data_IF_356436887493
#
_entry.id   IF_356436887493
#
_cell.length_a   1.000
_cell.length_b   1.000
_cell.length_c   1.000
_cell.angle_alpha   90.00
_cell.angle_beta   90.00
_cell.angle_gamma   90.00
#
_symmetry.space_group_name_H-M   'P 1'
#
loop_
_entity.id
_entity.type
_entity.pdbx_description
1 polymer ?
#
# COMPACT_ATOMS: atom_id res chain seq x y z
N UNK A 1 -57.31 17.47 52.68
CA UNK A 1 -55.90 17.21 52.46
C UNK A 1 -56.13 16.06 51.26
N UNK A 2 -55.24 16.79 50.39
CA UNK A 2 -54.76 16.49 48.80
C UNK A 2 -53.28 16.44 48.49
N UNK A 3 -52.96 15.54 48.50
CA UNK A 3 -51.40 15.02 48.19
C UNK A 3 -50.90 15.24 46.95
N UNK A 4 -49.71 15.93 46.71
CA UNK A 4 -49.46 16.12 45.34
C UNK A 4 -47.91 14.53 45.11
N UNK A 5 -48.16 14.18 44.20
CA UNK A 5 -46.84 12.94 43.88
C UNK A 5 -46.09 13.62 42.83
N UNK A 6 -44.81 13.69 43.03
CA UNK A 6 -43.76 14.46 41.90
C UNK A 6 -43.36 13.32 41.76
N UNK A 7 -43.37 12.69 40.20
CA UNK A 7 -42.61 12.19 39.28
C UNK A 7 -41.14 12.96 38.75
N UNK A 8 -40.03 12.04 39.29
CA UNK A 8 -38.78 12.28 38.98
C UNK A 8 -38.41 11.73 37.40
N UNK A 9 -38.65 12.51 35.88
CA UNK A 9 -37.99 11.92 34.68
C UNK A 9 -36.41 12.16 34.72
N UNK A 10 -35.71 10.72 34.66
CA UNK A 10 -34.75 10.99 34.20
C UNK A 10 -33.75 10.79 33.00
N UNK A 11 -33.65 11.86 32.41
CA UNK A 11 -33.45 11.83 31.04
C UNK A 11 -32.13 11.15 30.56
N UNK A 12 -31.88 9.98 29.75
CA UNK A 12 -30.43 9.44 29.63
C UNK A 12 -29.95 9.93 28.34
N UNK A 13 -28.91 10.65 28.67
CA UNK A 13 -28.34 10.85 27.36
C UNK A 13 -27.46 10.02 27.00
N UNK A 14 -27.78 9.44 25.65
CA UNK A 14 -26.27 8.24 24.87
C UNK A 14 -25.52 9.37 24.44
N UNK A 15 -24.58 9.47 25.14
CA UNK A 15 -23.47 9.85 24.35
C UNK A 15 -22.77 8.84 22.79
N UNK A 16 -23.13 8.64 22.06
CA UNK A 16 -22.69 8.20 20.60
C UNK A 16 -21.30 8.78 20.44
N UNK A 17 -21.02 8.09 20.84
CA UNK A 17 -18.87 7.66 20.29
C UNK A 17 -19.05 7.48 19.10
N UNK A 18 -18.66 8.58 18.06
CA UNK A 18 -18.38 8.28 16.67
C UNK A 18 -17.07 8.09 16.11
N UNK A 19 -17.24 6.34 16.55
CA UNK A 19 -16.18 6.14 15.82
C UNK A 19 -15.75 6.86 14.68
N UNK A 20 -14.40 6.94 14.68
CA UNK A 20 -13.60 7.38 13.57
C UNK A 20 -13.07 6.26 12.81
N UNK A 21 -13.65 5.76 11.71
CA UNK A 21 -13.61 4.70 10.99
C UNK A 21 -12.68 5.10 9.99
N UNK A 22 -11.08 4.40 10.02
CA UNK A 22 -9.54 4.75 9.78
C UNK A 22 -9.62 3.55 8.55
N UNK A 23 -10.21 3.96 7.47
CA UNK A 23 -9.89 3.07 5.97
C UNK A 23 -9.06 2.02 6.51
N UNK A 24 -9.16 0.64 6.43
CA UNK A 24 -8.12 -0.27 6.64
C UNK A 24 -6.89 0.07 5.29
N UNK A 25 -5.52 -0.16 5.93
CA UNK A 25 -4.62 0.19 5.18
C UNK A 25 -4.53 -0.34 3.75
N UNK A 26 -5.03 -1.24 3.77
CA UNK A 26 -4.79 -2.17 2.33
C UNK A 26 -5.23 -1.63 1.56
N UNK A 27 -7.16 -0.66 1.71
CA UNK A 27 -7.80 0.05 0.37
C UNK A 27 -7.27 1.10 -0.32
N UNK A 28 -6.71 2.07 0.61
CA UNK A 28 -6.01 3.61 0.53
C UNK A 28 -5.47 3.46 -1.14
N UNK A 29 -5.22 2.57 -1.70
CA UNK A 29 -4.21 2.53 -2.65
C UNK A 29 -5.59 1.71 -3.82
N UNK A 30 -6.40 1.03 -3.63
CA UNK A 30 -7.35 0.36 -4.90
C UNK A 30 -7.51 1.32 -6.26
N UNK A 31 -7.75 2.51 -5.99
CA UNK A 31 -8.12 3.11 -7.54
C UNK A 31 -6.77 3.05 -8.00
N UNK A 32 -5.85 3.72 -7.78
CA UNK A 32 -4.35 3.57 -8.34
C UNK A 32 -3.89 1.78 -8.53
N UNK A 33 -4.54 0.88 -7.90
CA UNK A 33 -4.11 -0.40 -8.21
C UNK A 33 -4.78 -1.16 -9.47
N UNK A 34 -6.04 -0.50 -9.56
CA UNK A 34 -6.95 -0.56 -10.60
C UNK A 34 -6.14 -0.01 -11.87
N UNK A 35 -5.66 1.16 -11.53
CA UNK A 35 -4.83 2.12 -12.74
C UNK A 35 -3.97 0.96 -12.98
N UNK A 36 -2.71 0.79 -12.64
CA UNK A 36 -2.23 0.40 -12.74
C UNK A 36 -1.74 -1.35 -13.21
N UNK A 37 -3.32 -1.78 -13.09
CA UNK A 37 -3.64 -2.99 -13.81
C UNK A 37 -4.35 -2.91 -14.65
N UNK A 38 -4.71 -2.19 -15.17
CA UNK A 38 -5.62 -1.42 -16.51
C UNK A 38 -4.51 -1.21 -17.40
N UNK A 39 -3.38 -0.44 -17.17
CA UNK A 39 -2.40 -0.35 -17.81
C UNK A 39 -1.26 -1.47 -18.14
N UNK A 40 -1.13 -2.03 -17.40
CA UNK A 40 -0.76 -3.76 -17.42
C UNK A 40 -0.98 -4.32 -18.29
N UNK A 41 -2.61 -4.32 -18.20
CA UNK A 41 -3.41 -5.79 -19.01
C UNK A 41 -3.48 -4.67 -20.63
N UNK A 42 -2.70 -3.42 -20.99
CA UNK A 42 -2.86 -2.71 -22.26
C UNK A 42 -1.78 -3.10 -22.92
N UNK A 43 -0.74 -2.88 -21.75
CA UNK A 43 0.52 -3.48 -22.19
C UNK A 43 0.78 -4.29 -22.52
N UNK A 44 0.44 -5.66 -21.90
CA UNK A 44 0.64 -7.34 -21.95
C UNK A 44 -0.05 -7.93 -23.38
N UNK A 45 -1.35 -6.82 -23.53
CA UNK A 45 -1.95 -7.07 -25.06
C UNK A 45 -1.12 -6.95 -26.25
N UNK A 46 -0.71 -5.59 -26.48
CA UNK A 46 0.38 -5.13 -27.20
C UNK A 46 1.29 -5.50 -27.19
N UNK A 47 2.24 -6.49 -26.42
CA UNK A 47 3.45 -6.83 -26.90
C UNK A 47 3.29 -8.53 -26.72
N UNK A 48 2.06 -9.04 -27.01
CA UNK A 48 1.41 -10.34 -27.19
C UNK A 48 1.99 -11.29 -26.28
N UNK A 49 1.81 -10.87 -25.09
CA UNK A 49 1.83 -11.66 -23.35
C UNK A 49 -0.16 -12.16 -23.22
N UNK A 50 -0.90 -11.58 -23.97
CA UNK A 50 -2.42 -11.64 -23.78
C UNK A 50 -2.65 -13.35 -24.08
N UNK A 51 -2.17 -14.15 -23.89
CA UNK A 51 -2.75 -15.30 -24.59
C UNK A 51 -3.99 -15.68 -23.36
N UNK A 52 -5.12 -15.45 -24.28
CA UNK A 52 -6.85 -15.62 -23.97
C UNK A 52 -6.77 -16.00 -22.21
N UNK A 53 -7.45 -15.09 -21.82
CA UNK A 53 -8.24 -15.18 -20.27
C UNK A 53 -8.99 -16.22 -20.14
N UNK A 54 -8.73 -17.49 -20.01
CA UNK A 54 -8.94 -18.75 -19.75
C UNK A 54 -8.71 -18.43 -18.13
N UNK A 55 -10.10 -18.38 -17.60
CA UNK A 55 -10.24 -17.84 -15.95
C UNK A 55 -8.51 -18.62 -14.95
N UNK A 56 -8.15 -17.54 -14.33
CA UNK A 56 -6.79 -18.33 -13.78
C UNK A 56 -5.61 -18.54 -13.73
N UNK A 57 -5.58 -18.22 -15.61
CA UNK A 57 -3.68 -18.63 -15.68
C UNK A 57 -3.39 -17.25 -15.71
N UNK A 58 -2.50 -16.84 -14.93
CA UNK A 58 -1.66 -15.96 -14.60
C UNK A 58 -1.06 -15.29 -16.20
N UNK A 59 -0.93 -13.85 -15.95
CA UNK A 59 0.35 -13.37 -16.61
C UNK A 59 1.71 -13.72 -17.09
N UNK A 60 2.03 -15.01 -16.53
CA UNK A 60 3.07 -15.81 -16.71
C UNK A 60 3.32 -15.84 -18.29
N UNK A 61 2.90 -16.15 -19.02
CA UNK A 61 3.73 -15.92 -19.93
C UNK A 61 4.21 -14.44 -20.66
N UNK A 62 4.55 -13.36 -19.62
CA UNK A 62 4.82 -12.28 -19.78
C UNK A 62 5.74 -12.40 -18.71
N UNK A 63 5.97 -13.09 -18.04
CA UNK A 63 7.33 -13.48 -17.41
C UNK A 63 8.22 -14.48 -17.48
N UNK A 64 7.83 -15.32 -18.43
CA UNK A 64 8.59 -16.67 -19.08
C UNK A 64 9.65 -16.06 -20.27
N UNK A 65 9.07 -14.50 -20.82
CA UNK A 65 9.96 -14.13 -21.69
C UNK A 65 11.06 -12.50 -20.74
N UNK A 66 11.63 -12.65 -20.94
CA UNK A 66 12.40 -11.58 -20.80
C UNK A 66 12.57 -10.44 -21.36
N UNK A 67 12.61 -9.97 -22.37
CA UNK A 67 12.03 -9.03 -23.22
C UNK A 67 10.65 -8.43 -23.45
N UNK A 68 10.05 -9.21 -23.05
CA UNK A 68 8.46 -8.87 -23.17
C UNK A 68 8.20 -8.09 -21.43
N UNK A 69 8.75 -8.72 -20.47
CA UNK A 69 8.74 -8.06 -18.85
C UNK A 69 9.58 -7.04 -19.15
N UNK A 70 11.01 -7.07 -19.57
CA UNK A 70 11.50 -5.46 -20.04
C UNK A 70 10.76 -4.32 -20.61
N UNK A 71 10.27 -4.80 -21.68
CA UNK A 71 9.37 -4.21 -22.53
C UNK A 71 8.20 -3.54 -21.83
N UNK A 72 7.30 -4.08 -21.10
CA UNK A 72 6.56 -4.31 -20.18
C UNK A 72 6.67 -2.63 -18.97
N UNK A 73 8.20 -3.35 -18.21
CA UNK A 73 8.56 -2.62 -17.24
C UNK A 73 8.87 -1.15 -17.86
N UNK A 74 9.46 -0.97 -18.97
CA UNK A 74 9.45 0.29 -19.64
C UNK A 74 8.14 1.12 -19.45
N UNK A 75 7.16 0.59 -20.24
CA UNK A 75 6.01 1.29 -20.43
C UNK A 75 5.40 1.53 -18.96
N UNK A 76 5.48 0.33 -18.03
CA UNK A 76 4.96 1.34 -16.83
C UNK A 76 5.65 1.92 -16.06
N UNK A 77 7.26 1.91 -16.15
CA UNK A 77 7.89 2.84 -15.83
C UNK A 77 7.42 4.69 -16.47
N UNK A 78 7.06 4.60 -17.85
CA UNK A 78 6.73 5.32 -18.29
C UNK A 78 5.60 5.85 -18.30
N UNK A 79 4.67 5.00 -17.63
CA UNK A 79 3.55 5.89 -17.14
C UNK A 79 3.45 7.06 -16.01
N UNK A 80 4.06 5.80 -15.12
CA UNK A 80 4.31 6.25 -13.37
C UNK A 80 5.14 7.54 -13.65
N UNK A 81 6.05 7.98 -14.78
CA UNK A 81 6.83 8.72 -14.68
C UNK A 81 6.17 10.03 -15.22
N UNK A 82 4.88 9.93 -15.73
CA UNK A 82 4.00 10.59 -16.74
C UNK A 82 2.69 10.85 -15.47
N UNK A 83 2.24 10.21 -14.34
CA UNK A 83 1.49 10.33 -13.29
C UNK A 83 2.34 11.10 -12.62
N UNK A 84 4.04 11.02 -12.41
CA UNK A 84 4.48 11.21 -11.15
C UNK A 84 4.60 13.60 -11.62
N UNK A 85 4.53 13.49 -12.71
CA UNK A 85 4.89 15.20 -13.49
C UNK A 85 3.73 15.85 -13.53
N UNK A 86 2.78 15.21 -13.31
CA UNK A 86 1.19 16.06 -13.26
C UNK A 86 0.02 15.60 -12.89
N UNK A 87 0.19 14.46 -12.37
CA UNK A 87 -0.91 13.04 -12.11
C UNK A 87 -1.25 13.20 -10.17
N UNK A 88 -1.71 11.80 -9.70
CA UNK A 88 -2.32 11.71 -8.44
C UNK A 88 -0.99 10.68 -7.87
N UNK A 89 -0.20 10.35 -8.80
CA UNK A 89 1.60 10.10 -7.69
C UNK A 89 2.57 11.43 -7.45
N UNK A 90 1.93 12.51 -7.94
CA UNK A 90 2.55 13.92 -7.48
C UNK A 90 2.34 13.64 -6.02
N UNK A 91 1.35 14.04 -5.32
CA UNK A 91 0.90 13.83 -4.37
C UNK A 91 0.22 12.65 -3.26
N UNK A 92 -0.14 11.33 -3.86
CA UNK A 92 -0.27 10.57 -3.52
C UNK A 92 0.91 8.87 -3.65
N UNK A 93 0.94 7.83 -3.55
CA UNK A 93 1.58 6.46 -3.24
C UNK A 93 2.83 6.91 -4.18
N UNK A 94 4.05 6.87 -3.77
CA UNK A 94 5.26 7.08 -4.09
C UNK A 94 5.68 5.23 -4.81
N UNK A 95 6.51 5.12 -5.75
CA UNK A 95 6.66 3.68 -6.49
C UNK A 95 7.67 3.24 -5.27
N UNK A 96 7.88 1.68 -4.90
CA UNK A 96 8.44 1.10 -4.14
C UNK A 96 9.55 0.57 -5.27
N UNK A 97 10.65 1.42 -5.39
CA UNK A 97 11.81 0.89 -5.90
C UNK A 97 12.41 -0.62 -5.14
N UNK A 98 12.77 -1.73 -6.04
CA UNK A 98 13.66 -2.56 -5.71
C UNK A 98 15.07 -2.00 -5.81
N UNK A 99 15.80 -2.53 -4.85
CA UNK A 99 17.25 -2.52 -4.38
C UNK A 99 18.05 -1.09 -4.00
N UNK A 100 16.88 0.28 -4.30
CA UNK A 100 17.38 1.37 -3.59
C UNK A 100 16.80 1.38 -1.95
N UNK A 101 17.12 2.19 -1.60
CA UNK A 101 17.44 3.08 -0.53
C UNK A 101 16.42 4.04 -0.28
N UNK A 102 15.11 4.17 0.21
CA UNK A 102 13.94 5.19 0.33
C UNK A 102 13.95 5.30 1.96
N UNK A 103 14.50 7.15 1.76
CA UNK A 103 13.91 7.53 3.00
C UNK A 103 13.27 8.71 3.43
N UNK A 104 12.59 8.35 4.11
CA UNK A 104 11.43 9.70 4.27
C UNK A 104 11.18 10.30 5.93
N UNK A 105 10.44 11.23 5.90
CA UNK A 105 10.29 12.02 7.10
C UNK A 105 8.49 11.69 7.41
N UNK A 106 7.78 11.31 8.10
CA UNK A 106 6.43 11.18 8.87
C UNK A 106 6.35 12.46 9.62
N UNK A 107 5.48 13.46 9.76
CA UNK A 107 4.99 14.77 10.34
C UNK A 107 3.78 14.51 11.04
N UNK A 108 3.30 14.57 12.42
CA UNK A 108 2.34 14.19 13.11
C UNK A 108 1.66 13.00 12.89
N UNK A 109 0.45 12.76 12.32
CA UNK A 109 -0.32 11.92 12.33
C UNK A 109 -0.17 11.50 10.46
N UNK A 110 0.72 11.66 9.91
CA UNK A 110 1.33 11.83 8.67
C UNK A 110 1.50 10.21 8.01
N UNK A 111 0.90 9.74 6.91
CA UNK A 111 0.61 8.89 6.32
C UNK A 111 1.65 8.99 4.93
N UNK A 112 2.73 8.17 4.50
CA UNK A 112 3.13 7.64 3.60
C UNK A 112 2.65 6.27 2.72
N UNK A 113 2.39 6.20 1.67
CA UNK A 113 2.05 4.90 0.79
C UNK A 113 3.42 5.19 -0.32
N UNK A 114 4.16 3.46 -0.53
CA UNK A 114 4.52 3.09 -1.41
C UNK A 114 4.00 2.11 -2.13
N UNK A 115 3.89 2.09 -3.83
CA UNK A 115 3.52 0.47 -4.30
C UNK A 115 4.61 0.84 -5.29
N UNK A 116 4.10 -0.56 -5.37
CA UNK A 116 5.47 -1.32 -7.35
C UNK A 116 4.69 -0.87 -8.35
N UNK A 117 5.33 -0.36 -9.22
CA UNK A 117 5.04 0.65 -10.59
C UNK A 117 4.57 -1.15 -11.32
N UNK A 118 4.63 -2.09 -11.37
CA UNK A 118 3.75 -3.33 -11.91
C UNK A 118 4.23 -4.41 -10.87
N UNK A 119 3.13 -5.22 -11.64
CA UNK A 119 3.13 -6.33 -10.88
C UNK A 119 4.59 -7.17 -10.77
N UNK A 120 4.96 -8.11 -9.18
CA UNK A 120 5.94 -8.81 -9.34
C UNK A 120 6.26 -10.02 -9.84
N UNK A 121 7.39 -10.06 -11.07
CA UNK A 121 7.58 -11.45 -11.29
C UNK A 121 8.37 -12.12 -10.86
N UNK A 122 8.58 -12.10 -9.47
CA UNK A 122 9.01 -13.01 -8.32
C UNK A 122 8.33 -13.49 -7.39
N UNK A 123 8.38 -14.54 -6.88
CA UNK A 123 7.24 -14.84 -5.30
C UNK A 123 7.95 -14.31 -4.02
N UNK A 124 9.38 -13.89 -4.25
CA UNK A 124 9.80 -13.22 -2.77
C UNK A 124 10.30 -12.35 -2.81
N UNK A 125 10.13 -11.03 -1.63
CA UNK A 125 11.06 -10.15 -1.36
C UNK A 125 10.99 -10.09 -0.23
N UNK A 126 12.56 -9.38 -0.27
CA UNK A 126 12.79 -8.96 1.39
C UNK A 126 12.42 -7.48 1.78
N UNK A 127 11.47 -7.22 2.71
CA UNK A 127 11.44 -6.19 3.11
C UNK A 127 11.60 -5.45 4.14
N UNK A 128 12.72 -4.51 4.59
CA UNK A 128 13.20 -3.81 5.26
C UNK A 128 12.73 -2.66 5.90
N UNK A 129 12.11 -2.14 6.94
CA UNK A 129 12.20 -0.89 7.60
C UNK A 129 12.91 -0.47 8.78
N UNK A 130 13.34 0.72 8.45
CA UNK A 130 14.09 1.28 9.85
C UNK A 130 13.77 2.56 10.02
N UNK A 131 13.17 2.92 11.76
CA UNK A 131 13.38 3.96 12.04
C UNK A 131 15.18 4.32 12.62
N UNK A 132 14.80 5.67 11.80
CA UNK A 132 16.36 6.40 11.33
C UNK A 132 16.14 7.36 12.58
N UNK A 133 15.28 8.17 13.23
CA UNK A 133 15.40 9.09 14.15
C UNK A 133 13.37 9.58 14.07
N UNK A 134 13.93 10.70 14.93
CA UNK A 134 11.81 11.24 15.67
C UNK A 134 11.25 10.95 16.64
N UNK A 135 10.31 11.15 17.49
CA UNK A 135 10.04 10.64 18.42
C UNK A 135 9.17 10.08 18.37
N UNK A 136 8.12 9.85 17.30
CA UNK A 136 6.95 9.07 17.17
C UNK A 136 7.20 7.60 16.77
N UNK A 137 6.37 6.63 16.70
CA UNK A 137 6.41 5.74 16.55
C UNK A 137 5.94 5.63 15.32
N UNK A 138 6.49 4.61 14.39
CA UNK A 138 5.84 4.26 13.37
C UNK A 138 4.93 3.04 13.04
N UNK A 139 3.93 2.95 12.51
CA UNK A 139 2.99 1.69 11.76
C UNK A 139 3.30 1.36 10.36
N UNK A 140 3.34 0.13 10.21
CA UNK A 140 3.55 -0.02 8.91
C UNK A 140 2.96 -1.76 8.44
N UNK A 141 2.17 -1.49 7.25
CA UNK A 141 1.37 -2.29 7.27
C UNK A 141 1.83 -2.31 5.68
N UNK A 142 1.69 -3.96 5.16
CA UNK A 142 2.36 -4.49 3.90
C UNK A 142 0.96 -5.03 2.97
N UNK A 143 0.87 -4.79 2.22
CA UNK A 143 -0.20 -5.65 1.50
C UNK A 143 0.05 -6.08 -0.20
N UNK A 144 -0.29 -7.04 -0.71
CA UNK A 144 -0.06 -7.92 -1.88
C UNK A 144 -2.12 -7.33 -2.20
N UNK A 145 -2.03 -6.74 -3.56
CA UNK A 145 -3.18 -6.83 -4.68
C UNK A 145 -3.23 -7.12 -6.04
N UNK A 146 -4.14 -8.32 -5.89
CA UNK A 146 -4.61 -9.20 -7.37
C UNK A 146 -4.96 -8.15 -8.50
N UNK A 147 -4.89 -8.72 -9.41
CA UNK A 147 -5.48 -8.38 -11.18
C UNK A 147 -6.74 -7.46 -10.73
N UNK A 148 -7.56 -8.26 -9.54
CA UNK A 148 -9.15 -7.96 -9.38
C UNK A 148 -9.04 -6.70 -8.50
N UNK A 149 -8.07 -6.22 -8.01
CA UNK A 149 -8.09 -5.43 -7.17
C UNK A 149 -8.60 -5.75 -5.77
N UNK A 150 -7.94 -7.27 -5.35
CA UNK A 150 -8.31 -7.49 -4.16
C UNK A 150 -7.15 -7.57 -3.13
N UNK A 151 -6.99 -6.25 -2.29
CA UNK A 151 -6.27 -6.35 -1.59
C UNK A 151 -6.07 -7.52 -0.13
N UNK A 152 -4.23 -7.87 0.32
CA UNK A 152 -4.76 -8.72 1.04
C UNK A 152 -3.54 -8.36 2.18
N UNK A 153 -3.28 -8.59 3.59
CA UNK A 153 -2.43 -7.75 4.05
C UNK A 153 -1.66 -9.30 4.25
N UNK A 154 -0.05 -9.04 4.03
CA UNK A 154 1.05 -9.85 4.56
C UNK A 154 1.45 -9.72 5.75
N UNK A 155 2.09 -8.13 6.08
CA UNK A 155 2.60 -7.94 7.22
C UNK A 155 2.46 -6.56 7.93
N UNK A 156 1.98 -6.72 9.27
CA UNK A 156 1.83 -5.48 10.16
C UNK A 156 2.49 -5.60 11.59
N UNK A 157 2.71 -3.87 11.89
CA UNK A 157 3.58 -4.07 12.66
C UNK A 157 3.97 -2.48 13.36
N UNK A 158 4.47 -2.35 14.57
CA UNK A 158 4.75 -1.27 14.87
C UNK A 158 6.51 -0.99 14.93
N UNK A 159 6.67 0.31 14.97
CA UNK A 159 8.28 0.20 14.76
C UNK A 159 8.53 1.37 15.84
N UNK A 160 8.99 1.29 17.30
CA UNK A 160 9.39 2.24 18.05
C UNK A 160 10.50 2.74 17.63
N UNK A 161 11.37 1.47 17.47
CA UNK A 161 13.11 2.06 17.34
C UNK A 161 13.32 0.80 16.94
N UNK A 162 14.47 1.21 16.16
CA UNK A 162 15.78 -0.12 15.38
C UNK A 162 15.15 -0.42 14.04
N UNK A 163 15.24 -1.56 13.36
CA UNK A 163 14.81 -1.78 12.30
C UNK A 163 14.17 -3.28 12.17
N UNK A 164 13.05 -3.47 11.31
CA UNK A 164 12.41 -5.03 11.26
C UNK A 164 12.25 -5.36 9.89
N UNK A 165 12.58 -6.77 9.49
CA UNK A 165 12.87 -7.46 8.48
C UNK A 165 11.97 -8.62 8.47
N UNK A 166 11.50 -8.66 6.84
CA UNK A 166 10.38 -9.79 6.60
C UNK A 166 10.52 -10.32 5.51
N UNK A 167 10.86 -11.71 5.00
CA UNK A 167 10.63 -12.13 4.01
C UNK A 167 9.14 -12.60 3.19
N UNK A 168 8.47 -11.92 2.40
CA UNK A 168 7.22 -12.01 1.85
C UNK A 168 7.33 -12.95 0.77
N UNK A 169 6.68 -13.89 0.80
CA UNK A 169 6.33 -14.87 -0.07
C UNK A 169 4.87 -14.82 -0.30
N UNK A 170 4.58 -15.77 -1.93
CA UNK A 170 2.94 -15.44 -2.77
C UNK A 170 2.87 -14.21 -3.10
N UNK A 171 3.99 -13.03 -3.46
CA UNK A 171 3.79 -12.24 -4.03
C UNK A 171 3.88 -12.04 -5.04
N UNK A 172 4.17 -13.24 -6.05
CA UNK A 172 4.12 -13.15 -7.46
C UNK A 172 2.68 -12.72 -7.86
N UNK A 173 2.69 -12.30 -8.69
CA UNK A 173 1.21 -12.08 -9.67
C UNK A 173 0.80 -10.44 -9.06
N UNK A 174 1.44 -9.97 -8.15
CA UNK A 174 0.25 -8.94 -7.31
C UNK A 174 1.40 -7.46 -7.44
N UNK A 175 0.62 -6.40 -7.23
CA UNK A 175 1.06 -5.13 -6.84
C UNK A 175 1.46 -5.63 -5.09
N UNK A 176 2.76 -4.63 -5.02
CA UNK A 176 2.97 -4.69 -3.38
C UNK A 176 2.95 -3.32 -2.92
N UNK A 177 2.08 -2.70 -1.63
CA UNK A 177 2.03 -1.93 -1.28
C UNK A 177 2.72 -1.73 0.57
N UNK A 178 3.25 -0.49 0.66
CA UNK A 178 3.84 -0.96 1.86
C UNK A 178 3.03 0.66 2.47
N UNK A 179 2.48 0.41 3.53
CA UNK A 179 1.54 1.82 4.39
C UNK A 179 2.75 2.13 5.51
N UNK A 180 3.17 3.52 5.41
CA UNK A 180 3.77 4.16 6.83
C UNK A 180 2.75 4.86 7.54
N UNK A 181 2.70 4.87 8.37
CA UNK A 181 1.76 5.99 9.56
C UNK A 181 3.03 6.38 10.81
N UNK A 182 2.23 7.61 10.91
CA UNK A 182 3.14 8.15 12.37
C UNK A 182 2.06 8.06 13.44
N UNK A 183 2.62 7.75 14.59
CA UNK A 183 2.06 7.22 15.73
C UNK A 183 2.23 9.00 16.58
N UNK A 184 1.90 9.46 16.48
CA UNK A 184 2.52 10.97 17.59
C UNK A 184 2.01 12.11 16.98
N UNK A 185 0.72 12.89 17.59
CA UNK A 185 0.72 14.32 17.56
C UNK A 185 1.67 15.52 17.50
N UNK A 186 2.23 16.21 16.69
CA UNK A 186 3.13 16.79 16.28
C UNK A 186 4.63 16.21 16.24
N UNK A 187 4.80 14.79 16.38
CA UNK A 187 6.20 13.88 16.58
C UNK A 187 6.65 13.60 15.25
N UNK A 188 7.96 13.73 14.70
CA UNK A 188 8.46 13.18 13.37
C UNK A 188 8.96 11.46 13.56
N UNK A 189 8.67 10.63 12.64
CA UNK A 189 8.99 9.30 12.53
C UNK A 189 10.00 9.68 10.96
N UNK A 190 11.19 9.23 11.33
CA UNK A 190 12.22 9.39 10.55
C UNK A 190 12.63 7.88 10.06
N UNK A 191 12.37 7.69 8.90
CA UNK A 191 12.35 6.09 8.39
C UNK A 191 13.43 5.98 7.31
N UNK A 192 13.74 4.42 6.75
CA UNK A 192 14.49 3.93 5.61
C UNK A 192 13.75 2.94 5.49
N UNK A 193 12.72 2.28 4.39
CA UNK A 193 12.50 1.95 3.55
C UNK A 193 12.75 1.10 2.29
N UNK A 194 13.67 -0.48 2.47
CA UNK A 194 13.73 -1.05 1.31
C UNK A 194 13.38 -2.10 1.23
N UNK A 195 13.51 -2.20 -0.31
CA UNK A 195 12.80 -3.56 -1.30
C UNK A 195 13.82 -4.67 -1.62
N UNK A 196 14.16 -5.57 -1.59
CA UNK A 196 14.75 -6.76 -2.41
C UNK A 196 14.08 -7.58 -3.12
N UNK A 197 14.17 -8.23 -4.49
CA UNK A 197 13.51 -9.31 -5.06
C UNK A 197 14.23 -10.34 -4.88
N UNK A 198 13.72 -11.74 -4.54
CA UNK A 198 14.81 -13.13 -4.35
C UNK A 198 14.59 -13.52 -5.36
#
# INVERSE_FOLDING_TARGET
MVGRIRLAGAALSTFLSVAVAHAEPCGSVASIAADLWKKYGEVAKQVGCYAAQAEGVPYAGCYAAASTYEKTAKEMISHWNQMAKGGWAKIGPRELEFGRRLDGTLVSVGERVFITRAPLNKDRVELRVRKTGGRAEGSVTVCKIDEKGKSTKLWDFDLEEGSKSRKLTGVQNHLLSVHLDAKGITKKFEYTLRATRE
#
